data_IF_660195234877
#
_entry.id   IF_660195234877
#
_cell.length_a   1.000
_cell.length_b   1.000
_cell.length_c   1.000
_cell.angle_alpha   90.00
_cell.angle_beta   90.00
_cell.angle_gamma   90.00
#
_symmetry.space_group_name_H-M   'P 1'
#
loop_
_entity.id
_entity.type
_entity.pdbx_description
1 polymer ?
#
# COMPACT_ATOMS: atom_id res chain seq x y z
N UNK A 1 -16.73 21.49 -3.78
CA UNK A 1 -14.88 21.58 -3.65
C UNK A 1 -14.07 22.20 -4.19
N UNK A 2 -13.23 23.02 -3.24
CA UNK A 2 -12.10 23.59 -3.50
C UNK A 2 -11.04 22.34 -4.21
N UNK A 3 -10.29 23.34 -4.80
CA UNK A 3 -8.65 22.61 -5.30
C UNK A 3 -8.03 22.36 -4.14
N UNK A 4 -7.67 23.30 -2.87
CA UNK A 4 -7.14 23.21 -1.49
C UNK A 4 -8.02 22.08 -1.07
N UNK A 5 -9.28 21.81 -0.80
CA UNK A 5 -9.85 20.44 -0.10
C UNK A 5 -9.56 19.35 -0.72
N UNK A 6 -9.38 19.47 -2.66
CA UNK A 6 -9.06 17.98 -3.10
C UNK A 6 -7.31 17.79 -3.00
N UNK A 7 -6.35 18.49 -3.42
CA UNK A 7 -5.55 18.60 -2.61
C UNK A 7 -4.83 17.84 -1.21
N UNK A 8 -5.73 18.50 -0.35
CA UNK A 8 -5.85 17.67 1.42
C UNK A 8 -6.10 16.06 0.95
N UNK A 9 -7.38 16.19 0.70
CA UNK A 9 -8.17 14.60 0.35
C UNK A 9 -6.95 13.78 -0.14
N UNK A 10 -6.77 13.84 -1.19
CA UNK A 10 -5.38 13.45 -1.90
C UNK A 10 -4.08 13.24 -0.83
N UNK A 11 -3.36 14.15 -0.65
CA UNK A 11 -2.30 14.27 0.77
C UNK A 11 -2.49 12.85 1.87
N UNK A 12 -4.09 13.13 2.32
CA UNK A 12 -4.21 12.54 3.07
C UNK A 12 -4.25 11.32 3.00
N UNK A 13 -4.80 11.00 1.94
CA UNK A 13 -4.69 9.41 1.35
C UNK A 13 -3.61 8.75 0.42
N UNK A 14 -2.64 9.63 0.35
CA UNK A 14 -1.33 9.47 0.01
C UNK A 14 -0.88 8.63 1.61
N UNK A 15 -0.96 9.35 2.62
CA UNK A 15 -0.46 9.21 3.80
C UNK A 15 -0.90 7.82 4.19
N UNK A 16 -2.26 8.14 4.55
CA UNK A 16 -2.92 6.31 4.86
C UNK A 16 -2.55 5.30 3.64
N UNK A 17 -2.21 5.23 2.66
CA UNK A 17 -2.09 4.06 1.87
C UNK A 17 -0.30 3.76 2.35
N UNK A 18 0.19 5.00 2.49
CA UNK A 18 1.82 4.47 2.75
C UNK A 18 2.01 3.96 4.29
N UNK A 19 1.01 4.60 5.61
CA UNK A 19 1.08 3.26 6.50
C UNK A 19 0.60 2.43 6.34
N UNK A 20 -0.79 2.23 5.14
CA UNK A 20 -0.89 0.45 5.22
C UNK A 20 -0.08 -0.21 4.42
N UNK A 21 0.42 0.31 3.52
CA UNK A 21 1.76 -0.38 2.79
C UNK A 21 3.12 -0.70 3.75
N UNK A 22 3.58 0.24 4.82
CA UNK A 22 3.78 -0.56 6.16
C UNK A 22 3.54 -1.29 6.64
N UNK A 23 2.15 -1.29 7.23
CA UNK A 23 1.56 -2.65 7.89
C UNK A 23 1.41 -4.09 7.28
N UNK A 24 1.33 -3.85 5.97
CA UNK A 24 1.11 -4.99 5.12
C UNK A 24 2.52 -5.71 5.13
N UNK A 25 3.53 -5.04 4.75
CA UNK A 25 4.74 -5.15 4.65
C UNK A 25 5.14 -5.69 5.92
N UNK A 26 4.97 -5.52 7.45
CA UNK A 26 5.37 -5.98 8.68
C UNK A 26 4.26 -7.01 8.71
N UNK A 27 3.09 -7.43 8.16
CA UNK A 27 2.30 -9.10 8.25
C UNK A 27 2.74 -9.88 7.92
N UNK A 28 3.60 -9.33 6.39
CA UNK A 28 4.13 -10.32 5.50
C UNK A 28 5.09 -10.77 6.27
N UNK A 29 6.06 -10.10 6.91
CA UNK A 29 7.72 -10.44 7.23
C UNK A 29 7.14 -11.48 8.74
N UNK A 30 5.60 -10.94 9.36
CA UNK A 30 5.55 -11.61 10.33
C UNK A 30 5.33 -13.57 9.65
N UNK A 31 4.58 -13.73 8.83
CA UNK A 31 4.07 -14.71 8.16
C UNK A 31 5.17 -15.28 7.89
N UNK A 32 6.01 -15.12 6.88
CA UNK A 32 7.26 -15.42 6.49
C UNK A 32 8.33 -16.18 7.60
N UNK A 33 8.28 -15.66 8.71
CA UNK A 33 8.50 -15.86 10.20
C UNK A 33 8.63 -16.96 10.67
N UNK A 34 6.76 -17.09 10.65
CA UNK A 34 5.92 -18.09 11.09
C UNK A 34 6.41 -19.45 10.49
N UNK A 35 6.63 -19.15 8.67
CA UNK A 35 6.56 -20.31 7.81
C UNK A 35 7.86 -21.06 8.65
N UNK A 36 8.51 -20.20 8.72
CA UNK A 36 10.02 -20.39 9.15
C UNK A 36 10.49 -21.20 9.80
N UNK A 37 9.85 -20.78 11.03
CA UNK A 37 9.68 -21.41 12.43
C UNK A 37 8.92 -22.98 12.31
N UNK A 38 7.68 -23.26 11.22
CA UNK A 38 6.86 -24.10 11.24
C UNK A 38 8.01 -25.05 10.23
N UNK A 39 8.48 -24.97 9.11
CA UNK A 39 9.46 -25.76 8.80
C UNK A 39 10.31 -26.52 9.14
N UNK A 40 10.54 -25.97 10.66
CA UNK A 40 11.47 -26.49 11.77
C UNK A 40 10.78 -27.49 12.63
N UNK A 41 9.46 -27.17 12.65
CA UNK A 41 8.59 -28.65 13.68
C UNK A 41 8.69 -29.49 12.76
N UNK A 42 9.32 -30.91 13.23
CA UNK A 42 8.79 -32.10 12.88
C UNK A 42 7.17 -32.57 13.36
N UNK A 43 6.60 -31.77 13.80
CA UNK A 43 4.93 -32.18 14.37
C UNK A 43 3.64 -31.38 13.56
N UNK A 44 4.42 -30.65 12.35
CA UNK A 44 3.44 -29.57 12.10
C UNK A 44 2.81 -30.31 10.91
N UNK A 45 1.61 -29.99 10.80
CA UNK A 45 0.84 -30.33 9.01
C UNK A 45 1.05 -29.74 8.47
N UNK A 46 1.38 -30.25 6.60
CA UNK A 46 1.52 -30.21 5.84
C UNK A 46 0.57 -28.74 5.38
N UNK A 47 -0.90 -28.73 5.91
CA UNK A 47 -1.86 -28.29 6.04
C UNK A 47 -1.32 -26.94 6.57
N UNK A 48 -1.09 -26.54 7.83
CA UNK A 48 -1.17 -25.74 8.72
C UNK A 48 0.31 -24.59 7.57
N UNK A 49 1.15 -25.52 7.03
CA UNK A 49 2.21 -24.84 6.15
C UNK A 49 1.51 -24.32 5.21
N UNK A 50 0.44 -25.17 4.71
CA UNK A 50 0.24 -24.73 3.20
C UNK A 50 -0.85 -23.45 3.86
N UNK A 51 -1.27 -23.16 4.50
CA UNK A 51 -2.26 -22.03 5.33
C UNK A 51 -1.50 -20.92 5.19
N UNK A 52 -0.45 -20.86 5.56
CA UNK A 52 0.45 -19.66 5.82
C UNK A 52 0.99 -19.23 4.52
N UNK A 53 1.35 -19.65 3.64
CA UNK A 53 1.41 -19.76 2.46
C UNK A 53 0.37 -19.13 1.76
N UNK A 54 -0.96 -19.18 1.79
CA UNK A 54 -2.33 -19.01 1.27
C UNK A 54 -2.30 -17.26 1.79
N UNK A 55 -2.10 -17.40 3.19
CA UNK A 55 -2.16 -15.80 3.68
C UNK A 55 -0.98 -15.09 3.10
N UNK A 56 0.44 -15.29 2.91
CA UNK A 56 1.40 -14.99 2.26
C UNK A 56 0.68 -14.31 1.28
N UNK A 57 0.05 -15.22 0.48
CA UNK A 57 -0.10 -14.87 -0.97
C UNK A 57 -1.09 -13.68 -0.85
N UNK A 58 -2.19 -13.42 -0.07
CA UNK A 58 -3.47 -12.87 0.08
C UNK A 58 -2.50 -11.39 0.33
N UNK A 59 -1.80 -11.41 1.43
CA UNK A 59 -1.11 -10.34 1.98
C UNK A 59 -0.51 -9.22 0.56
N UNK A 60 0.31 -10.42 -0.52
CA UNK A 60 1.43 -9.90 -0.94
C UNK A 60 -0.27 -9.41 -2.23
N UNK A 61 -1.08 -10.06 -2.69
CA UNK A 61 -1.89 -8.82 -3.67
C UNK A 61 -2.62 -7.73 -2.97
N UNK A 62 -3.03 -7.76 -1.90
CA UNK A 62 -3.28 -6.59 -1.09
C UNK A 62 -2.21 -5.32 -1.33
N UNK A 63 -1.17 -5.69 -0.69
CA UNK A 63 0.10 -4.65 -0.88
C UNK A 63 0.39 -4.53 -2.93
N UNK A 64 -0.24 -5.46 -3.44
CA UNK A 64 0.18 -4.53 -5.00
C UNK A 64 -1.20 -4.12 -5.29
N UNK A 65 -2.26 -4.23 -5.03
CA UNK A 65 -3.06 -3.27 -4.85
C UNK A 65 -3.19 -1.95 -4.34
N UNK A 66 -3.05 -1.91 -2.87
CA UNK A 66 -2.40 -0.49 -2.17
C UNK A 66 -1.67 -0.14 -2.98
N UNK A 67 -0.55 -0.76 -3.91
CA UNK A 67 0.59 0.39 -4.34
C UNK A 67 0.54 0.79 -5.56
N UNK A 68 -0.63 -0.34 -6.38
CA UNK A 68 -0.89 0.64 -7.45
C UNK A 68 -2.12 1.71 -7.34
N UNK A 69 -2.60 2.04 -5.92
CA UNK A 69 -3.92 3.02 -5.27
C UNK A 69 -2.82 4.26 -5.14
N UNK A 70 -1.60 3.86 -4.61
CA UNK A 70 -0.68 4.80 -4.12
C UNK A 70 -0.38 5.88 -5.58
N UNK A 71 0.41 5.26 -6.49
CA UNK A 71 0.85 5.44 -7.59
C UNK A 71 -0.30 6.57 -8.10
N UNK A 72 -1.80 5.95 -8.23
CA UNK A 72 -2.39 6.84 -8.79
C UNK A 72 -2.81 7.92 -8.08
N UNK A 73 -2.83 8.27 -6.69
CA UNK A 73 -3.27 8.98 -5.92
C UNK A 73 -1.60 10.35 -6.37
N UNK A 74 -0.56 9.88 -6.03
CA UNK A 74 0.28 10.36 -6.38
C UNK A 74 0.58 11.16 -8.01
N UNK A 75 0.27 10.35 -9.23
CA UNK A 75 -0.55 10.86 -10.01
C UNK A 75 -1.23 12.25 -10.06
N UNK A 76 -2.29 11.85 -9.87
CA UNK A 76 -3.43 12.95 -9.66
C UNK A 76 -2.71 14.25 -8.84
N UNK A 77 -2.49 14.06 -7.64
CA UNK A 77 -1.32 15.04 -6.94
C UNK A 77 -0.62 15.98 -7.97
N UNK A 78 0.25 14.82 -8.60
CA UNK A 78 1.17 15.83 -9.67
C UNK A 78 0.15 16.60 -10.39
N UNK A 79 -0.90 16.10 -11.14
CA UNK A 79 -1.46 16.90 -12.38
C UNK A 79 -2.16 18.09 -11.53
N UNK A 80 -2.34 18.20 -10.36
CA UNK A 80 -3.07 18.93 -9.61
C UNK A 80 -2.38 20.32 -9.42
N UNK A 81 -0.71 19.97 -8.96
CA UNK A 81 0.32 20.79 -9.06
C UNK A 81 0.30 21.60 -10.23
N UNK A 82 0.49 20.52 -10.96
CA UNK A 82 0.60 21.68 -12.60
C UNK A 82 -0.51 22.44 -13.32
N UNK A 83 -1.89 22.02 -12.89
CA UNK A 83 -2.80 22.74 -13.17
C UNK A 83 -2.66 24.01 -12.12
N UNK A 84 -2.55 23.88 -10.77
CA UNK A 84 -2.47 25.15 -10.33
C UNK A 84 -1.27 25.95 -10.64
N UNK A 85 0.21 25.74 -10.95
CA UNK A 85 1.03 26.66 -11.50
C UNK A 85 0.77 26.80 -12.83
N UNK A 86 0.47 26.24 -13.45
CA UNK A 86 -0.59 26.99 -14.83
C UNK A 86 -1.22 27.59 -14.49
N UNK A 87 -2.37 28.13 -14.23
CA UNK A 87 -2.83 29.02 -13.69
C UNK A 87 -2.14 29.88 -13.46
N UNK A 88 -1.73 29.90 -12.60
CA UNK A 88 -0.90 30.76 -11.69
C UNK A 88 0.32 32.02 -12.68
N UNK A 89 0.43 31.16 -13.83
CA UNK A 89 1.08 31.68 -14.69
C UNK A 89 0.88 32.35 -16.07
N UNK A 90 -0.35 32.54 -16.23
CA UNK A 90 -1.31 32.53 -17.14
C UNK A 90 -1.86 34.11 -16.79
N UNK A 91 -2.08 34.66 -15.32
CA UNK A 91 -2.18 35.95 -14.81
C UNK A 91 -1.59 36.89 -14.61
N UNK A 92 -0.28 36.87 -15.15
CA UNK A 92 0.78 37.55 -15.82
C UNK A 92 1.43 38.19 -16.91
#
# INVERSE_FOLDING_TARGET
MSVVEIHMELTNKQYALQDHLFELQHEMDLVEKNIEAHEQDPFISEEQVQSLYRHLWSLQADFNESKKELETVKKRLSELVEIVGGIMSSDF
#
